data_IF_160992196060
#
_entry.id   IF_160992196060
#
_cell.length_a   1.000
_cell.length_b   1.000
_cell.length_c   1.000
_cell.angle_alpha   90.00
_cell.angle_beta   90.00
_cell.angle_gamma   90.00
#
_symmetry.space_group_name_H-M   'P 1'
#
loop_
_entity.id
_entity.type
_entity.pdbx_description
1 polymer ?
#
# COMPACT_ATOMS: atom_id res chain seq x y z
N UNK A 1 17.61 -26.47 -14.61
CA UNK A 1 16.18 -26.75 -14.80
C UNK A 1 15.43 -26.19 -13.76
N UNK A 2 15.15 -24.76 -14.29
CA UNK A 2 13.91 -24.10 -13.52
C UNK A 2 12.95 -24.44 -12.73
N UNK A 3 12.99 -25.78 -11.03
CA UNK A 3 11.83 -25.81 -10.17
C UNK A 3 10.71 -24.64 -9.98
N UNK A 4 10.38 -24.14 -11.23
CA UNK A 4 9.28 -22.53 -10.80
C UNK A 4 8.09 -23.79 -9.75
N UNK A 5 8.14 -23.46 -8.59
CA UNK A 5 7.47 -23.85 -7.94
C UNK A 5 5.63 -23.12 -7.73
N UNK A 6 4.97 -24.31 -8.35
CA UNK A 6 3.07 -24.01 -8.42
C UNK A 6 2.76 -22.61 -8.10
N UNK A 7 2.50 -21.33 -8.76
CA UNK A 7 1.55 -20.55 -8.17
C UNK A 7 -0.03 -21.08 -7.44
N UNK A 8 0.18 -20.41 -5.88
CA UNK A 8 -1.05 -21.17 -5.66
C UNK A 8 -2.47 -20.77 -5.98
N UNK A 9 -3.45 -21.22 -5.70
CA UNK A 9 -4.94 -20.90 -6.40
C UNK A 9 -5.13 -19.70 -5.95
N UNK A 10 -5.98 -18.69 -6.45
CA UNK A 10 -6.19 -17.22 -6.34
C UNK A 10 -7.41 -17.44 -4.70
N UNK A 11 -7.77 -18.67 -4.43
CA UNK A 11 -8.88 -18.57 -3.49
C UNK A 11 -7.35 -18.95 -2.26
N UNK A 12 -6.33 -19.66 -2.36
CA UNK A 12 -5.40 -20.02 -1.59
C UNK A 12 -4.99 -18.41 -1.33
N UNK A 13 -4.60 -17.95 -1.95
CA UNK A 13 -3.75 -16.76 -2.35
C UNK A 13 -4.97 -15.65 -1.15
N UNK A 14 -5.87 -15.69 -1.63
CA UNK A 14 -7.17 -14.88 -0.30
C UNK A 14 -7.00 -15.22 0.21
N UNK A 15 -7.40 -16.87 0.70
CA UNK A 15 -7.32 -17.07 2.15
C UNK A 15 -6.46 -16.24 2.73
N UNK A 16 -5.34 -16.30 1.98
CA UNK A 16 -3.97 -16.13 3.48
C UNK A 16 -3.69 -14.68 3.53
N UNK A 17 -4.60 -13.76 2.41
CA UNK A 17 -4.31 -12.44 2.66
C UNK A 17 -5.32 -11.77 4.11
N UNK A 18 -6.95 -12.49 3.47
CA UNK A 18 -8.05 -12.15 4.62
C UNK A 18 -7.75 -12.47 5.50
N UNK A 19 -7.05 -13.91 6.52
CA UNK A 19 -6.29 -14.30 7.36
C UNK A 19 -5.75 -13.41 8.10
N UNK A 20 -4.54 -12.64 7.34
CA UNK A 20 -3.85 -11.82 7.95
C UNK A 20 -4.02 -10.52 8.47
N UNK A 21 -5.00 -10.27 7.61
CA UNK A 21 -5.94 -8.66 7.65
C UNK A 21 -6.79 -8.86 8.95
N UNK A 22 -7.22 -9.53 9.19
CA UNK A 22 -8.26 -10.54 9.86
C UNK A 22 -7.86 -10.57 11.46
N UNK A 23 -6.68 -11.21 11.05
CA UNK A 23 -5.62 -11.62 12.43
C UNK A 23 -4.99 -9.94 12.74
N UNK A 24 -4.35 -9.60 12.29
CA UNK A 24 -4.34 -7.98 12.34
C UNK A 24 -5.05 -7.48 12.83
N UNK A 25 -5.69 -7.01 12.09
CA UNK A 25 -7.43 -5.88 12.62
C UNK A 25 -8.14 -6.23 13.83
N UNK A 26 -8.25 -7.66 14.74
CA UNK A 26 -8.84 -8.56 15.45
C UNK A 26 -7.58 -7.93 16.99
N UNK A 27 -6.50 -8.38 16.41
CA UNK A 27 -5.25 -7.66 17.47
C UNK A 27 -5.58 -6.08 18.14
N UNK A 28 -5.61 -5.51 16.92
CA UNK A 28 -6.11 -3.96 17.08
C UNK A 28 -6.82 -3.57 17.57
N UNK A 29 -8.43 -4.33 17.31
CA UNK A 29 -9.62 -4.36 17.82
C UNK A 29 -9.78 -4.75 19.48
N UNK A 30 -8.70 -5.91 19.68
CA UNK A 30 -8.08 -6.10 21.45
C UNK A 30 -7.58 -5.56 22.19
N UNK A 31 -6.66 -4.19 21.57
CA UNK A 31 -5.84 -4.02 22.24
C UNK A 31 -6.65 -2.43 22.58
N UNK A 32 -7.56 -2.08 22.11
CA UNK A 32 -8.52 -1.02 21.49
C UNK A 32 -9.68 -0.95 22.57
N UNK A 33 -10.45 -2.07 22.49
CA UNK A 33 -11.51 -3.07 23.55
C UNK A 33 -10.84 -2.88 24.97
N UNK A 34 -9.78 -3.70 25.10
CA UNK A 34 -8.83 -3.33 26.39
C UNK A 34 -8.21 -2.01 27.13
N UNK A 35 -8.46 -0.94 26.68
CA UNK A 35 -7.97 0.36 26.67
C UNK A 35 -9.63 1.00 27.12
N UNK A 36 -10.66 0.44 26.60
CA UNK A 36 -11.75 1.53 26.94
C UNK A 36 -12.05 2.11 25.73
N UNK A 37 -11.47 2.11 24.54
CA UNK A 37 -11.24 2.68 23.44
C UNK A 37 -13.08 2.62 22.85
N UNK A 38 -13.70 3.96 22.60
CA UNK A 38 -15.48 3.67 22.60
C UNK A 38 -16.01 2.58 21.31
N UNK A 39 -17.21 2.06 21.74
CA UNK A 39 -17.66 0.54 21.12
C UNK A 39 -17.90 1.14 19.42
N UNK A 40 -18.09 2.40 19.87
CA UNK A 40 -18.52 2.87 17.79
C UNK A 40 -17.75 2.87 17.08
N UNK A 41 -16.53 3.04 17.82
CA UNK A 41 -14.99 3.12 17.19
C UNK A 41 -14.80 1.97 16.34
N UNK A 42 -14.71 0.77 17.79
CA UNK A 42 -14.27 -0.90 17.13
C UNK A 42 -15.39 -1.57 16.31
N UNK A 43 -16.80 -0.87 15.79
CA UNK A 43 -17.62 -1.39 15.36
C UNK A 43 -17.49 -0.92 13.67
N UNK A 44 -16.86 0.08 13.84
CA UNK A 44 -16.63 1.34 12.55
C UNK A 44 -15.33 0.29 12.06
N UNK A 45 -14.33 0.23 12.97
CA UNK A 45 -13.12 -0.68 12.44
C UNK A 45 -13.47 -2.31 11.89
N UNK A 46 -14.33 -2.93 12.47
CA UNK A 46 -15.07 -3.98 12.06
C UNK A 46 -15.61 -4.49 10.59
N UNK A 47 -16.65 -3.14 10.39
CA UNK A 47 -16.92 -2.50 9.01
C UNK A 47 -16.12 -2.48 8.47
N UNK A 48 -14.61 -1.35 8.59
CA UNK A 48 -13.90 -1.07 7.52
C UNK A 48 -13.29 -2.66 6.71
N UNK A 49 -12.89 -3.34 8.02
CA UNK A 49 -12.15 -5.11 8.18
C UNK A 49 -13.22 -5.57 7.19
N UNK A 50 -14.73 -5.95 7.24
CA UNK A 50 -15.77 -6.41 6.24
C UNK A 50 -15.94 -5.88 5.04
N UNK A 51 -15.43 -4.49 4.72
CA UNK A 51 -15.30 -4.56 3.52
C UNK A 51 -13.94 -4.62 2.53
N UNK A 52 -12.93 -4.44 3.11
CA UNK A 52 -11.69 -5.34 2.88
C UNK A 52 -11.33 -6.57 2.94
N UNK A 53 -12.30 -7.43 2.97
CA UNK A 53 -12.75 -8.98 3.28
C UNK A 53 -13.78 -8.95 1.87
N UNK A 54 -13.82 -8.13 1.27
CA UNK A 54 -15.61 -7.97 0.36
C UNK A 54 -14.47 -8.12 -0.55
N UNK A 55 -13.62 -6.78 -0.57
CA UNK A 55 -12.77 -6.69 -1.63
C UNK A 55 -11.81 -7.82 -2.09
N UNK A 56 -11.07 -8.40 -1.34
CA UNK A 56 -10.66 -9.89 -1.35
C UNK A 56 -11.25 -11.09 -2.00
N UNK A 57 -12.65 -10.72 -1.74
CA UNK A 57 -13.12 -12.13 -2.02
C UNK A 57 -13.71 -11.71 -3.63
N UNK A 58 -13.72 -10.59 -3.90
CA UNK A 58 -14.26 -9.70 -5.05
C UNK A 58 -13.38 -10.27 -6.43
N UNK A 59 -12.04 -9.97 -5.80
CA UNK A 59 -10.29 -10.51 -6.39
C UNK A 59 -10.46 -11.65 -6.39
N UNK A 60 -10.98 -12.78 -5.68
CA UNK A 60 -10.44 -14.20 -6.17
C UNK A 60 -12.31 -14.64 -6.93
N UNK A 61 -12.74 -14.04 -7.07
CA UNK A 61 -13.83 -14.18 -7.67
C UNK A 61 -13.95 -13.99 -9.27
N UNK A 62 -12.96 -12.33 -9.42
CA UNK A 62 -12.98 -12.17 -10.79
C UNK A 62 -12.30 -12.76 -11.67
N UNK A 63 -12.66 -12.79 -13.33
CA UNK A 63 -11.97 -13.63 -13.97
C UNK A 63 -10.52 -13.21 -14.26
N UNK A 64 -9.65 -14.17 -14.39
CA UNK A 64 -8.27 -13.80 -14.38
C UNK A 64 -8.45 -13.18 -15.71
N UNK A 65 -8.45 -11.96 -16.47
CA UNK A 65 -8.24 -11.13 -17.79
C UNK A 65 -7.01 -10.19 -17.90
N UNK A 66 -6.05 -10.96 -18.86
CA UNK A 66 -5.13 -9.17 -18.71
C UNK A 66 -5.59 -7.93 -19.45
N UNK A 67 -5.04 -7.26 -17.98
CA UNK A 67 -5.50 -6.21 -18.45
C UNK A 67 -4.94 -5.27 -19.41
N UNK A 68 -5.64 -4.86 -20.42
CA UNK A 68 -5.36 -4.01 -21.23
C UNK A 68 -4.26 -2.80 -21.10
N UNK A 69 -2.99 -2.54 -21.37
CA UNK A 69 -1.96 -1.94 -20.64
C UNK A 69 -2.71 -0.42 -20.76
N UNK A 70 -3.24 -0.26 -22.01
CA UNK A 70 -3.82 1.93 -21.59
C UNK A 70 -4.57 1.74 -20.61
N UNK A 71 -5.59 0.89 -20.44
CA UNK A 71 -6.52 0.45 -19.19
C UNK A 71 -6.12 0.55 -17.92
N UNK A 72 -5.00 0.29 -17.35
CA UNK A 72 -4.11 -0.05 -16.09
C UNK A 72 -3.15 1.43 -16.24
N UNK A 73 -2.90 1.82 -17.04
CA UNK A 73 -1.82 3.17 -16.99
C UNK A 73 -3.25 4.52 -16.77
N UNK A 74 -4.49 3.95 -17.34
CA UNK A 74 -5.75 4.96 -17.51
C UNK A 74 -5.77 4.83 -15.45
N UNK A 75 -5.89 4.05 -15.17
CA UNK A 75 -6.53 3.67 -13.88
C UNK A 75 -5.59 3.88 -12.62
N UNK A 76 -4.42 3.40 -12.80
CA UNK A 76 -2.78 3.98 -12.23
C UNK A 76 -3.19 5.90 -12.07
N UNK A 77 -3.05 6.45 -13.48
CA UNK A 77 -3.36 7.53 -13.31
C UNK A 77 -4.45 8.34 -12.50
N UNK A 78 -5.57 8.20 -12.54
CA UNK A 78 -6.89 8.09 -11.73
C UNK A 78 -6.54 8.15 -10.79
N UNK A 79 -6.30 7.12 -9.89
CA UNK A 79 -5.45 6.46 -8.21
C UNK A 79 -4.70 7.62 -8.26
N UNK A 80 -3.33 7.84 -9.11
CA UNK A 80 -2.63 8.97 -8.76
C UNK A 80 -3.26 10.25 -8.34
N UNK A 81 -4.10 10.77 -9.34
CA UNK A 81 -4.60 12.06 -9.50
C UNK A 81 -5.60 12.50 -8.47
N UNK A 82 -6.07 10.89 -7.95
CA UNK A 82 -7.33 11.30 -6.88
C UNK A 82 -6.62 11.43 -5.96
N UNK A 83 -5.43 11.34 -5.94
CA UNK A 83 -4.27 11.84 -4.33
C UNK A 83 -4.84 13.24 -4.62
N UNK A 84 -5.18 14.51 -5.66
CA UNK A 84 -5.45 15.74 -5.15
C UNK A 84 -6.54 16.25 -4.65
N UNK A 85 -7.41 15.43 -4.45
CA UNK A 85 -8.94 15.77 -4.47
C UNK A 85 -8.66 16.16 -2.88
N UNK A 86 -8.37 15.56 -1.83
CA UNK A 86 -8.31 16.15 -0.41
C UNK A 86 -7.83 17.40 -0.63
N UNK A 87 -6.82 18.09 -1.77
CA UNK A 87 -6.51 19.48 -1.98
C UNK A 87 -7.65 20.45 -2.10
N UNK A 88 -7.47 19.99 -3.84
CA UNK A 88 -9.07 20.30 -4.45
C UNK A 88 -10.23 21.10 -4.08
N UNK A 89 -10.82 19.63 -3.12
CA UNK A 89 -12.25 20.23 -2.37
C UNK A 89 -12.00 20.90 -0.82
N UNK A 90 -10.90 21.57 -0.89
CA UNK A 90 -10.46 22.48 0.34
C UNK A 90 -10.60 22.24 1.83
N UNK A 91 -9.58 20.71 1.80
CA UNK A 91 -8.72 20.39 2.89
C UNK A 91 -8.60 20.66 4.03
N UNK A 92 -8.64 22.67 3.63
CA UNK A 92 -7.90 23.47 5.07
C UNK A 92 -6.14 23.04 5.42
N UNK A 93 -6.02 23.29 6.65
CA UNK A 93 -5.26 22.45 7.07
C UNK A 93 -4.77 21.56 7.59
N UNK A 94 -5.93 20.45 6.74
CA UNK A 94 -5.38 19.21 7.40
C UNK A 94 -5.72 18.57 5.76
N UNK A 95 -4.96 19.24 4.33
CA UNK A 95 -5.24 18.95 3.13
C UNK A 95 -4.96 17.28 2.90
N UNK A 96 -4.58 16.64 3.38
CA UNK A 96 -4.43 15.19 3.28
C UNK A 96 -5.52 14.34 3.94
N UNK A 97 -6.63 15.05 4.23
CA UNK A 97 -7.92 14.29 4.77
C UNK A 97 -9.11 14.41 4.14
N UNK A 98 -9.72 13.43 2.95
CA UNK A 98 -11.05 13.81 2.38
C UNK A 98 -12.70 13.83 3.40
N UNK A 99 -13.04 14.49 3.43
CA UNK A 99 -14.59 14.42 4.32
C UNK A 99 -15.40 14.05 3.53
N UNK A 100 -15.81 12.88 3.99
CA UNK A 100 -16.68 12.19 3.38
C UNK A 100 -18.02 12.04 4.19
N UNK A 101 -19.37 12.79 4.62
CA UNK A 101 -20.11 13.34 5.01
C UNK A 101 -19.37 13.02 6.57
N UNK A 102 -20.04 12.46 7.60
CA UNK A 102 -19.18 12.55 9.09
C UNK A 102 -17.65 11.88 9.69
N UNK A 103 -17.40 11.56 8.56
CA UNK A 103 -15.79 10.86 8.30
C UNK A 103 -14.85 11.58 7.84
N UNK A 104 -13.30 11.51 8.24
CA UNK A 104 -12.15 11.85 7.36
C UNK A 104 -11.94 10.52 6.85
N UNK A 105 -11.02 10.72 5.42
CA UNK A 105 -10.49 9.34 5.26
C UNK A 105 -9.19 10.33 4.38
N UNK A 106 -8.40 9.19 5.03
CA UNK A 106 -7.08 9.50 4.68
C UNK A 106 -6.59 8.79 3.37
N UNK A 107 -6.24 9.76 2.36
CA UNK A 107 -6.59 9.07 0.66
C UNK A 107 -5.39 7.80 -0.04
N UNK A 108 -3.75 8.68 0.89
CA UNK A 108 -3.35 8.27 0.23
C UNK A 108 -3.08 6.93 1.03
N UNK A 109 -2.92 5.85 2.12
CA UNK A 109 -2.97 4.77 2.40
C UNK A 109 -4.08 3.91 1.39
N UNK A 110 -5.56 4.47 1.25
CA UNK A 110 -5.90 3.83 0.09
C UNK A 110 -5.53 3.56 -1.43
N UNK A 111 -4.76 4.17 -1.80
CA UNK A 111 -4.43 4.85 -3.02
C UNK A 111 -2.99 3.96 -3.27
N UNK A 112 -1.94 4.25 -2.23
CA UNK A 112 -1.00 4.09 -2.97
C UNK A 112 -0.71 2.33 -2.43
N UNK A 113 -1.53 1.80 -1.95
CA UNK A 113 -0.94 -0.15 -2.34
C UNK A 113 -1.42 -0.17 -3.35
N UNK A 114 -2.75 -0.28 -3.70
CA UNK A 114 -3.33 -0.76 -5.26
C UNK A 114 -2.20 0.04 -6.28
N UNK A 115 -2.00 1.22 -6.14
CA UNK A 115 -1.03 1.53 -7.45
C UNK A 115 -0.09 1.06 -7.50
N UNK A 116 1.25 0.86 -6.39
CA UNK A 116 1.91 -0.24 -6.75
C UNK A 116 1.69 -1.44 -6.82
N UNK A 117 0.99 -2.35 -6.97
CA UNK A 117 0.42 -3.29 -7.65
C UNK A 117 0.47 -3.25 -9.11
N UNK A 118 -0.21 -2.13 -9.74
CA UNK A 118 -0.96 -2.08 -10.77
C UNK A 118 0.24 -1.57 -11.99
N UNK A 119 1.00 -0.91 -11.46
CA UNK A 119 2.41 -0.08 -11.61
C UNK A 119 3.95 -1.25 -11.78
N UNK A 120 3.59 -2.11 -10.98
CA UNK A 120 4.51 -3.92 -10.88
C UNK A 120 3.86 -4.45 -12.10
N UNK A 121 2.78 -4.32 -12.73
CA UNK A 121 1.85 -4.99 -13.71
C UNK A 121 2.70 -4.08 -15.06
N UNK A 122 2.53 -3.09 -15.61
CA UNK A 122 2.90 -2.23 -15.94
C UNK A 122 4.68 -2.43 -16.58
N UNK A 123 5.18 -2.56 -15.48
CA UNK A 123 6.94 -2.27 -15.84
C UNK A 123 7.22 -4.11 -16.29
N UNK A 124 6.44 -5.37 -15.44
CA UNK A 124 6.22 -6.62 -16.22
C UNK A 124 5.93 -6.64 -17.79
N UNK A 125 5.14 -5.61 -18.18
CA UNK A 125 4.48 -6.01 -19.45
C UNK A 125 5.37 -5.33 -20.71
N UNK A 126 5.58 -3.76 -20.26
CA UNK A 126 6.26 -3.03 -21.31
C UNK A 126 7.62 -2.93 -21.06
N UNK A 127 8.52 -3.65 -20.41
CA UNK A 127 9.79 -3.51 -20.02
C UNK A 127 10.24 -2.29 -19.30
N UNK A 128 11.65 -1.56 -20.12
CA UNK A 128 11.58 0.07 -19.82
C UNK A 128 10.95 1.00 -19.94
N UNK A 129 9.63 0.79 -21.14
CA UNK A 129 8.68 1.93 -21.61
C UNK A 129 8.11 2.04 -20.05
N UNK A 130 7.41 0.94 -19.70
CA UNK A 130 6.60 0.65 -18.19
C UNK A 130 7.38 1.52 -17.52
N UNK A 131 8.56 0.71 -17.33
CA UNK A 131 9.74 1.60 -15.90
C UNK A 131 9.42 3.25 -15.69
N UNK A 132 9.39 3.57 -16.79
CA UNK A 132 9.60 4.94 -16.94
C UNK A 132 8.12 5.48 -17.25
N UNK A 133 7.12 4.93 -17.28
CA UNK A 133 5.65 5.08 -17.28
C UNK A 133 5.28 5.01 -15.42
N UNK A 134 6.24 3.84 -14.65
CA UNK A 134 5.82 3.88 -13.70
C UNK A 134 6.48 5.40 -12.67
N UNK A 135 7.28 5.66 -13.22
CA UNK A 135 7.59 7.09 -12.48
C UNK A 135 7.55 8.29 -12.57
N UNK A 136 6.76 8.10 -13.86
CA UNK A 136 6.16 9.49 -14.12
C UNK A 136 4.74 9.78 -13.07
N UNK A 137 4.45 7.99 -12.85
CA UNK A 137 2.66 8.43 -12.30
C UNK A 137 3.37 8.33 -10.95
N UNK A 138 4.41 8.11 -10.15
CA UNK A 138 4.80 7.94 -9.13
C UNK A 138 5.22 9.52 -8.95
N UNK A 139 6.07 10.39 -9.65
CA UNK A 139 6.26 11.43 -9.99
C UNK A 139 5.36 12.65 -9.49
N UNK A 140 3.82 11.82 -10.02
CA UNK A 140 2.53 12.87 -9.76
C UNK A 140 2.48 12.30 -8.50
N UNK A 141 2.40 10.99 -7.72
CA UNK A 141 1.78 10.62 -6.83
C UNK A 141 2.82 11.29 -5.69
N UNK A 142 3.65 11.29 -5.72
CA UNK A 142 5.03 12.26 -5.25
C UNK A 142 4.72 13.71 -4.40
N UNK A 143 4.15 14.40 -6.02
CA UNK A 143 4.17 15.79 -5.84
C UNK A 143 2.71 15.84 -5.24
N UNK A 144 1.59 15.07 -5.57
CA UNK A 144 0.59 15.54 -4.73
C UNK A 144 0.91 15.03 -2.91
N UNK A 145 1.51 14.17 -2.44
CA UNK A 145 1.73 14.17 -0.97
C UNK A 145 2.60 15.10 -0.33
N UNK A 146 3.80 15.64 -1.11
CA UNK A 146 4.06 16.91 -0.92
C UNK A 146 3.68 18.34 -0.76
N UNK A 147 2.10 18.52 -1.61
CA UNK A 147 1.52 19.42 -1.49
C UNK A 147 0.51 19.34 -0.34
N UNK A 148 0.60 17.87 0.33
CA UNK A 148 -0.73 17.37 1.31
C UNK A 148 0.10 17.29 2.31
N UNK A 149 1.56 18.19 2.87
CA UNK A 149 2.37 17.51 3.52
C UNK A 149 2.00 16.37 4.29
N UNK A 150 2.12 15.42 3.35
CA UNK A 150 2.26 13.60 3.99
C UNK A 150 3.89 12.88 4.08
N UNK A 151 4.58 13.58 5.11
CA UNK A 151 6.37 12.76 4.90
C UNK A 151 5.92 11.58 5.38
N UNK A 152 5.48 10.77 5.85
CA UNK A 152 5.63 9.39 6.28
C UNK A 152 4.94 8.78 4.81
N UNK A 153 3.99 9.10 4.34
CA UNK A 153 3.12 8.45 3.18
C UNK A 153 4.79 8.50 1.88
N UNK A 154 4.81 9.85 2.08
CA UNK A 154 6.01 10.52 0.95
C UNK A 154 7.26 9.32 0.80
N UNK A 155 7.88 9.41 2.34
CA UNK A 155 8.94 8.34 2.58
C UNK A 155 8.71 7.15 2.06
N UNK A 156 7.59 6.43 2.26
CA UNK A 156 7.03 5.03 2.84
C UNK A 156 6.80 4.86 0.38
N UNK A 157 6.72 6.05 0.00
CA UNK A 157 6.59 5.50 -1.31
C UNK A 157 8.13 5.61 -2.26
N UNK A 158 8.28 6.76 -1.73
CA UNK A 158 9.95 6.95 -2.25
C UNK A 158 10.66 5.62 -1.55
N UNK A 159 10.66 4.66 -0.33
CA UNK A 159 11.31 4.07 -0.47
C UNK A 159 10.71 2.14 -1.42
N UNK A 160 9.58 2.17 -1.72
CA UNK A 160 8.91 0.99 -2.46
C UNK A 160 9.33 1.22 -3.76
N UNK A 161 9.39 2.86 -4.36
CA UNK A 161 9.65 2.69 -5.55
C UNK A 161 11.13 1.67 -6.23
N UNK A 162 11.87 1.89 -5.68
CA UNK A 162 13.22 0.94 -5.96
C UNK A 162 13.19 -0.38 -6.00
N UNK A 163 11.85 -1.21 -5.81
CA UNK A 163 12.01 -2.37 -5.85
C UNK A 163 11.29 -2.64 -7.07
N UNK A 164 9.98 -1.91 -7.90
CA UNK A 164 9.30 -2.08 -9.16
C UNK A 164 10.33 -2.30 -10.08
N UNK A 165 11.69 -1.69 -9.62
CA UNK A 165 12.79 -1.91 -11.02
C UNK A 165 13.75 -2.58 -10.94
N UNK A 166 13.91 -3.11 -9.14
CA UNK A 166 15.12 -4.33 -9.24
C UNK A 166 14.71 -5.59 -9.32
N UNK A 167 12.86 -5.98 -9.38
CA UNK A 167 12.21 -7.27 -9.99
C UNK A 167 11.80 -7.06 -11.43
N UNK A 168 11.75 -6.28 -11.98
CA UNK A 168 11.63 -5.99 -13.36
C UNK A 168 12.55 -6.75 -14.21
N UNK A 169 11.88 -7.46 -15.68
CA UNK A 169 13.25 -7.90 -16.46
C UNK A 169 14.15 -7.21 -16.88
N UNK A 170 15.15 -8.06 -16.77
CA UNK A 170 16.33 -7.44 -17.49
C UNK A 170 16.40 -7.00 -19.03
N UNK A 171 16.68 -6.32 -19.59
CA UNK A 171 16.87 -5.39 -21.06
C UNK A 171 17.41 -7.02 -21.34
N UNK A 172 17.25 -7.39 -22.78
CA UNK A 172 17.91 -8.42 -23.47
C UNK A 172 19.28 -7.93 -24.26
N UNK A 173 18.95 -5.79 -24.39
CA UNK A 173 19.98 -5.11 -24.71
C UNK A 173 20.38 -4.82 -23.61
N UNK A 174 22.00 -3.78 -23.11
CA UNK A 174 21.96 -2.58 -22.60
C UNK A 174 21.65 -1.25 -23.26
N UNK A 175 20.45 -0.62 -22.95
CA UNK A 175 19.59 0.86 -22.79
C UNK A 175 20.94 1.55 -22.64
N UNK A 176 20.91 2.67 -23.53
CA UNK A 176 21.45 3.64 -23.55
C UNK A 176 21.61 4.88 -21.98
N UNK A 177 20.29 4.46 -21.58
CA UNK A 177 20.27 4.94 -20.04
C UNK A 177 19.95 3.53 -19.36
N UNK A 178 20.59 2.81 -18.65
CA UNK A 178 20.17 1.81 -17.72
C UNK A 178 18.96 2.68 -17.08
N UNK A 179 17.74 1.46 -16.52
CA UNK A 179 16.66 1.72 -15.97
C UNK A 179 16.67 2.15 -14.06
N UNK A 180 17.84 1.77 -13.34
CA UNK A 180 18.32 1.84 -12.40
C UNK A 180 18.71 3.51 -12.41
N UNK A 181 19.56 3.87 -13.10
CA UNK A 181 19.58 5.71 -13.36
C UNK A 181 18.31 6.27 -12.90
N UNK A 182 17.20 5.99 -14.15
CA UNK A 182 16.05 6.69 -14.25
C UNK A 182 15.71 6.55 -12.90
N UNK A 183 15.64 5.47 -12.32
CA UNK A 183 15.23 5.09 -10.88
C UNK A 183 15.54 5.64 -9.63
N UNK A 184 17.21 5.78 -9.58
CA UNK A 184 17.78 6.72 -8.74
C UNK A 184 17.69 7.90 -8.81
N UNK A 185 17.19 8.73 -10.47
CA UNK A 185 17.36 10.14 -10.21
C UNK A 185 16.01 10.33 -9.49
N UNK A 186 15.06 9.24 -9.67
CA UNK A 186 13.37 9.19 -9.11
C UNK A 186 13.24 9.77 -7.97
N UNK A 187 14.00 8.61 -6.86
CA UNK A 187 14.41 8.52 -5.79
C UNK A 187 14.93 9.97 -4.99
N UNK A 188 16.16 10.10 -5.54
CA UNK A 188 16.48 11.23 -4.94
C UNK A 188 15.95 12.51 -5.33
N UNK A 189 14.88 13.01 -6.30
CA UNK A 189 13.68 13.81 -6.52
C UNK A 189 12.59 13.89 -5.11
N UNK A 190 12.08 12.39 -5.05
CA UNK A 190 11.21 12.42 -4.01
C UNK A 190 11.85 12.44 -2.36
N UNK A 191 13.06 11.71 -2.25
CA UNK A 191 13.95 12.04 -0.96
C UNK A 191 14.03 14.00 -0.87
N UNK A 192 14.29 14.45 -2.21
CA UNK A 192 14.35 15.99 -2.02
C UNK A 192 12.41 16.55 -1.30
N UNK A 193 11.35 16.11 -1.94
CA UNK A 193 10.07 16.33 -1.90
C UNK A 193 9.98 15.89 -0.29
N UNK A 194 10.37 14.83 0.25
CA UNK A 194 9.99 14.46 1.25
C UNK A 194 10.74 15.45 2.28
N UNK A 195 12.35 15.48 2.39
CA UNK A 195 12.80 16.81 3.02
C UNK A 195 12.07 17.55 3.43
N UNK A 196 11.49 18.62 2.16
CA UNK A 196 10.25 19.78 2.21
C UNK A 196 9.40 19.49 2.68
N UNK A 197 8.43 17.76 3.03
CA UNK A 197 7.22 17.83 3.16
C UNK A 197 7.41 18.03 5.14
N UNK A 198 8.62 17.23 5.44
CA UNK A 198 8.68 17.44 6.81
C UNK A 198 8.85 18.70 7.56
N UNK A 199 8.99 19.89 6.84
CA UNK A 199 9.11 21.31 7.39
C UNK A 199 7.79 21.71 7.79
N UNK A 200 6.79 20.61 7.11
CA UNK A 200 5.37 21.12 7.39
C UNK A 200 4.62 20.06 7.90
N UNK A 201 4.94 19.30 8.60
CA UNK A 201 4.09 18.32 9.44
C UNK A 201 3.37 18.52 10.55
N UNK A 202 1.96 17.88 10.28
CA UNK A 202 0.63 18.01 10.54
C UNK A 202 0.93 18.82 12.24
N UNK A 203 0.61 19.42 12.47
CA UNK A 203 0.47 20.11 13.70
C UNK A 203 -0.66 19.44 14.45
N UNK A 204 -1.63 17.76 14.32
CA UNK A 204 -2.59 17.32 15.07
C UNK A 204 -1.58 16.49 15.86
N UNK A 205 -1.97 16.60 17.29
CA UNK A 205 -1.62 15.53 18.21
C UNK A 205 -1.87 14.08 17.74
N UNK A 206 -1.08 13.24 18.10
CA UNK A 206 -1.20 11.82 17.34
C UNK A 206 -2.76 10.87 18.56
N UNK A 207 -3.37 10.53 17.63
CA UNK A 207 -4.75 10.32 18.69
C UNK A 207 -3.99 8.30 18.98
N UNK A 208 -4.33 8.23 20.21
CA UNK A 208 -3.24 7.11 21.02
C UNK A 208 -3.91 5.49 20.26
N UNK A 209 -4.69 5.43 19.89
CA UNK A 209 -5.36 4.03 18.93
C UNK A 209 -5.38 3.80 17.41
N UNK A 210 -4.79 5.17 17.24
CA UNK A 210 -4.85 5.46 15.41
C UNK A 210 -3.00 5.17 14.97
N UNK A 211 -2.42 6.02 15.70
CA UNK A 211 -1.08 6.32 15.20
C UNK A 211 -0.19 5.40 16.73
N UNK A 212 -0.83 5.61 17.78
CA UNK A 212 0.22 5.21 19.51
C UNK A 212 -0.46 3.33 19.81
N UNK A 213 -0.86 2.69 18.65
CA UNK A 213 -1.42 1.60 19.23
C UNK A 213 -0.35 0.52 19.72
N UNK A 214 0.60 0.58 18.92
CA UNK A 214 1.68 -0.32 19.73
C UNK A 214 2.39 0.23 21.14
N UNK A 215 2.48 1.93 21.52
CA UNK A 215 2.32 1.62 22.64
C UNK A 215 1.07 1.53 23.89
N UNK A 216 -0.20 1.34 23.35
CA UNK A 216 -0.97 0.70 24.00
C UNK A 216 -1.04 -0.56 23.78
N UNK A 217 -0.47 -1.17 23.27
CA UNK A 217 -0.31 -2.83 23.35
C UNK A 217 0.95 -2.96 24.32
N UNK A 218 1.91 -2.38 24.20
CA UNK A 218 2.65 -2.46 25.22
C UNK A 218 2.43 -1.98 26.54
N UNK A 219 1.59 -1.08 26.90
CA UNK A 219 1.25 -0.77 28.35
C UNK A 219 0.32 -1.89 28.99
N UNK A 220 -0.23 -2.96 27.75
CA UNK A 220 -0.99 -3.92 28.24
C UNK A 220 -0.18 -5.52 28.54
N UNK A 221 1.01 -5.12 27.98
CA UNK A 221 2.29 -6.53 28.69
C UNK A 221 2.47 -6.71 27.52
N UNK A 222 3.86 -7.49 27.52
CA UNK A 222 4.82 -8.02 26.72
C UNK A 222 4.01 -9.36 25.30
N UNK A 223 2.51 -9.71 25.86
CA UNK A 223 2.11 -10.91 24.97
C UNK A 223 1.12 -10.11 23.76
N UNK A 224 1.11 -9.35 24.56
CA UNK A 224 -0.07 -7.57 23.48
C UNK A 224 0.62 -7.33 22.43
N UNK A 225 1.71 -6.66 22.75
CA UNK A 225 2.97 -6.27 22.23
C UNK A 225 3.45 -7.10 21.06
N UNK A 226 3.75 -8.53 21.64
CA UNK A 226 4.41 -9.51 20.89
C UNK A 226 3.01 -10.38 19.72
N UNK A 227 2.19 -9.92 20.13
CA UNK A 227 0.83 -10.20 18.92
C UNK A 227 0.82 -9.79 17.75
N UNK A 228 1.29 -8.05 18.17
CA UNK A 228 0.38 -6.96 17.35
C UNK A 228 2.01 -7.19 16.71
N UNK A 229 3.69 -7.11 16.87
CA UNK A 229 4.47 -7.59 16.08
C UNK A 229 4.33 -8.78 15.18
N UNK A 230 3.64 -9.88 16.29
CA UNK A 230 3.75 -10.83 15.10
C UNK A 230 2.77 -10.77 13.78
N UNK A 231 1.33 -9.99 14.00
CA UNK A 231 0.68 -9.73 12.81
C UNK A 231 1.38 -8.79 12.06
N UNK A 232 2.00 -7.70 12.34
CA UNK A 232 2.85 -7.29 11.47
C UNK A 232 3.84 -8.14 10.60
N UNK A 233 4.36 -9.18 10.88
CA UNK A 233 5.15 -10.16 10.26
C UNK A 233 4.48 -10.52 9.20
N UNK A 234 3.16 -11.50 10.25
CA UNK A 234 2.51 -12.12 9.17
C UNK A 234 2.02 -11.41 7.52
N UNK A 235 1.88 -10.03 7.96
CA UNK A 235 1.08 -9.26 6.59
C UNK A 235 2.36 -8.83 5.73
N UNK A 236 3.42 -8.48 5.72
CA UNK A 236 4.91 -8.86 5.59
C UNK A 236 5.33 -9.81 4.74
N UNK A 237 5.11 -11.12 5.55
CA UNK A 237 5.18 -12.31 5.15
C UNK A 237 3.95 -12.75 3.62
N UNK A 238 2.87 -12.04 4.02
CA UNK A 238 1.73 -12.83 3.07
C UNK A 238 2.04 -11.64 1.49
N UNK A 239 2.47 -10.53 1.71
CA UNK A 239 2.93 -9.72 0.62
C UNK A 239 3.91 -10.08 -0.23
N UNK A 240 4.88 -10.82 0.75
CA UNK A 240 6.55 -11.37 0.24
C UNK A 240 5.70 -12.42 -0.49
N UNK A 241 4.89 -13.66 -0.07
CA UNK A 241 4.52 -14.52 -0.73
C UNK A 241 3.61 -14.15 -1.79
N UNK A 242 3.38 -13.51 -2.17
CA UNK A 242 2.26 -13.29 -3.19
C UNK A 242 3.30 -13.18 -4.41
N UNK A 243 4.57 -13.14 -4.51
CA UNK A 243 5.28 -13.23 -5.89
C UNK A 243 4.91 -12.59 -6.61
N UNK A 244 5.01 -11.42 -6.62
CA UNK A 244 4.82 -10.37 -7.67
C UNK A 244 5.31 -9.01 -7.70
N UNK A 245 5.91 -8.53 -8.74
CA UNK A 245 6.97 -7.30 -8.54
C UNK A 245 6.48 -6.30 -7.67
N UNK A 246 5.01 -5.60 -7.99
CA UNK A 246 4.41 -4.76 -7.00
C UNK A 246 4.01 -4.98 -5.88
N UNK A 247 3.87 -6.32 -5.88
CA UNK A 247 3.44 -6.77 -4.20
C UNK A 247 4.39 -6.82 -3.47
N UNK A 248 6.20 -7.00 -3.83
CA UNK A 248 7.22 -6.66 -2.93
C UNK A 248 7.17 -4.89 -2.48
N UNK A 249 7.12 -4.28 -3.73
CA UNK A 249 7.12 -2.44 -3.37
C UNK A 249 6.00 -2.24 -2.44
N UNK A 250 4.98 -3.19 -2.35
CA UNK A 250 3.76 -2.77 -1.41
C UNK A 250 4.57 -3.30 -0.19
N UNK A 251 4.70 -4.47 0.03
CA UNK A 251 5.46 -5.04 1.03
C UNK A 251 6.66 -4.12 1.89
N UNK A 252 7.41 -3.28 0.91
CA UNK A 252 8.29 -2.12 1.38
C UNK A 252 7.29 -0.82 1.78
N UNK A 253 6.67 -0.19 1.27
CA UNK A 253 6.08 0.83 1.45
C UNK A 253 5.12 0.23 2.85
N UNK A 254 4.42 -0.70 3.12
CA UNK A 254 4.21 -1.46 4.46
C UNK A 254 5.30 -1.04 5.51
N UNK A 255 6.38 -1.70 5.32
CA UNK A 255 7.52 -1.67 6.17
C UNK A 255 8.10 -0.74 6.40
N UNK A 256 8.13 0.32 5.62
CA UNK A 256 8.78 1.87 5.81
C UNK A 256 7.12 2.48 6.96
N UNK A 257 6.15 2.02 6.30
CA UNK A 257 4.85 2.63 7.37
C UNK A 257 5.34 2.12 9.06
N UNK A 258 5.82 0.77 9.15
CA UNK A 258 5.73 -0.23 10.30
C UNK A 258 6.87 0.70 11.37
N UNK A 259 7.71 0.85 10.31
CA UNK A 259 9.21 1.80 10.68
C UNK A 259 9.21 3.09 11.57
N UNK A 260 7.93 3.69 10.90
CA UNK A 260 7.87 5.14 11.14
C UNK A 260 6.81 4.68 12.59
N UNK A 261 6.45 4.06 12.59
CA UNK A 261 5.03 3.94 13.67
C UNK A 261 5.66 4.31 15.19
N UNK A 262 7.04 3.99 15.46
CA UNK A 262 7.42 4.77 17.17
C UNK A 262 7.26 6.18 16.71
N UNK A 263 7.41 6.81 15.94
CA UNK A 263 6.97 8.74 15.24
C UNK A 263 6.02 8.88 15.89
N UNK A 264 5.14 8.11 15.31
CA UNK A 264 3.50 8.42 15.81
C UNK A 264 3.08 9.45 14.51
N UNK A 265 3.81 9.53 13.53
CA UNK A 265 3.72 10.52 12.72
C UNK A 265 2.65 9.55 11.24
N UNK A 266 1.98 8.68 11.75
CA UNK A 266 1.38 8.20 10.63
C UNK A 266 0.31 7.04 11.42
N UNK A 267 -0.69 6.46 11.24
CA UNK A 267 -1.36 5.27 11.22
C UNK A 267 -0.81 3.92 11.19
N UNK A 268 -0.68 3.01 12.38
CA UNK A 268 -0.16 1.67 12.24
C UNK A 268 -1.02 1.16 11.17
N UNK A 269 -0.87 0.76 10.38
CA UNK A 269 -1.28 0.30 9.06
C UNK A 269 -2.23 -1.43 9.76
N UNK A 270 -3.15 -1.47 9.57
CA UNK A 270 -4.26 -2.32 9.96
C UNK A 270 -4.29 -3.10 11.43
N UNK A 271 -3.59 -1.80 12.48
CA UNK A 271 -3.83 -2.63 13.96
C UNK A 271 -4.31 -1.18 14.51
N UNK A 272 -3.95 -0.16 13.62
CA UNK A 272 -4.47 1.34 14.57
C UNK A 272 -5.81 1.72 14.06
N UNK A 273 -6.45 1.96 14.29
CA UNK A 273 -7.80 2.29 13.94
C UNK A 273 -7.96 3.60 12.46
N UNK A 274 -8.95 3.02 11.37
CA UNK A 274 -8.47 3.77 10.10
C UNK A 274 -8.98 3.41 9.21
N UNK A 275 -9.70 3.87 8.48
CA UNK A 275 -10.33 3.22 6.99
C UNK A 275 -9.43 3.41 5.91
N UNK A 276 -8.70 4.18 6.03
CA UNK A 276 -7.72 4.20 4.78
C UNK A 276 -6.44 3.23 4.78
N UNK A 277 -5.99 2.74 6.01
CA UNK A 277 -5.14 1.59 5.25
C UNK A 277 -6.03 0.16 5.21
N UNK A 278 -7.12 0.22 5.74
CA UNK A 278 -7.95 -1.46 5.84
C UNK A 278 -8.70 -1.38 4.83
N UNK A 279 -8.70 -0.34 3.73
CA UNK A 279 -9.53 -0.29 2.81
C UNK A 279 -8.66 -0.14 1.55
N UNK A 280 -7.20 0.05 1.85
CA UNK A 280 -6.15 0.29 0.42
C UNK A 280 -5.66 -1.25 0.46
N UNK A 281 -5.62 -1.96 1.85
CA UNK A 281 -5.29 -2.93 1.80
C UNK A 281 -6.14 -4.17 1.27
N UNK A 282 -7.44 -3.94 1.29
CA UNK A 282 -8.54 -4.62 0.55
C UNK A 282 -8.42 -4.30 -0.90
N UNK A 283 -8.30 -3.50 -1.37
CA UNK A 283 -7.57 -3.02 -2.22
C UNK A 283 -6.86 -3.48 -3.38
N UNK A 284 -5.82 -3.02 -2.88
CA UNK A 284 -3.65 -3.81 -3.31
C UNK A 284 -4.67 -5.63 -2.97
N UNK A 285 -5.15 -6.24 -2.29
CA UNK A 285 -5.45 -7.58 -2.34
C UNK A 285 -6.38 -7.96 -3.16
N UNK A 286 -7.43 -7.53 -4.14
CA UNK A 286 -8.17 -7.04 -5.17
C UNK A 286 -7.20 -7.13 -5.99
N UNK A 287 -6.59 -6.09 -6.32
CA UNK A 287 -5.41 -5.54 -7.82
C UNK A 287 -4.57 -6.88 -7.57
N UNK A 288 -3.91 -7.69 -6.42
CA UNK A 288 -3.08 -8.83 -6.39
C UNK A 288 -3.86 -10.00 -6.83
N UNK A 289 -5.18 -10.48 -6.81
CA UNK A 289 -6.03 -11.43 -6.99
C UNK A 289 -6.80 -11.57 -8.58
N UNK A 290 -6.74 -10.29 -9.05
CA UNK A 290 -7.53 -10.26 -10.54
C UNK A 290 -6.25 -10.29 -11.82
N UNK A 291 -5.19 -9.80 -11.17
CA UNK A 291 -4.22 -9.36 -12.71
C UNK A 291 -3.71 -10.84 -12.70
N UNK A 292 -3.34 -11.60 -13.87
CA UNK A 292 -3.06 -12.51 -14.93
C UNK A 292 -1.73 -12.49 -14.15
N UNK A 293 -1.18 -14.09 -14.28
CA UNK A 293 -0.25 -14.78 -14.08
C UNK A 293 1.05 -14.19 -15.21
N UNK A 294 1.68 -14.10 -15.12
CA UNK A 294 2.88 -13.24 -16.10
C UNK A 294 3.32 -14.36 -16.90
N UNK A 295 3.28 -15.73 -16.44
CA UNK A 295 3.62 -17.61 -17.24
C UNK A 295 2.24 -17.66 -18.19
N UNK A 296 1.06 -16.95 -18.21
CA UNK A 296 -0.15 -16.85 -18.91
C UNK A 296 0.40 -16.26 -20.42
N UNK A 297 1.00 -14.79 -20.42
CA UNK A 297 1.12 -14.51 -21.49
C UNK A 297 2.44 -15.19 -22.85
N UNK A 298 3.41 -15.37 -21.80
CA UNK A 298 4.78 -15.82 -22.55
C UNK A 298 4.01 -16.96 -23.44
N UNK A 299 3.07 -18.07 -23.47
CA UNK A 299 2.57 -19.15 -23.91
C UNK A 299 1.47 -18.62 -24.93
N UNK A 300 0.56 -17.48 -25.25
CA UNK A 300 0.00 -17.06 -26.14
C UNK A 300 0.88 -16.33 -27.33
N UNK A 301 2.34 -15.85 -27.24
CA UNK A 301 2.97 -15.08 -27.83
C UNK A 301 4.06 -15.92 -28.71
N UNK A 302 4.05 -17.10 -28.62
CA UNK A 302 4.32 -17.95 -29.51
C UNK A 302 3.60 -19.07 -30.27
#
# INVERSE_FOLDING_TARGET
MNLASPQPSPWVQAALLALVCALAVGVGIAVMHRAGVAPALLRLQGLFLAVSLLLIAVGAALPRRGARPGLLLAICLALAASLYLPWLLGGGAQARWLAIGAFRLHLAPVVLPPLLILLGGLVDHAGPRGALTAVCVLALAAAALALQPDPAQLLALTLAAPALWLQGPRPARPARIPGWAVGALAVSVFLGLNALSWQYVDALAPVPHVEGILQMAAAQGVLMLGAALLAIVAVLAALALARRSGAVAAAVYFLALYALAPLQVTPVPLLGFGAGPLLGFGAMALAILAADSPAAGRRRAG
#
